data_IF_640417649886
#
_entry.id   IF_640417649886
#
_cell.length_a   1.000
_cell.length_b   1.000
_cell.length_c   1.000
_cell.angle_alpha   90.00
_cell.angle_beta   90.00
_cell.angle_gamma   90.00
#
_symmetry.space_group_name_H-M   'P 1'
#
loop_
_entity.id
_entity.type
_entity.pdbx_description
1 polymer ?
#
# COMPACT_ATOMS: atom_id res chain seq x y z
N UNK A 1 -7.40 -2.77 37.56
CA UNK A 1 -6.85 -2.73 35.98
C UNK A 1 -6.51 -1.22 35.94
N UNK A 2 -5.36 -0.44 36.05
CA UNK A 2 -4.96 0.46 36.25
C UNK A 2 -6.17 1.35 34.65
N UNK A 3 -6.45 2.54 35.29
CA UNK A 3 -7.16 3.28 33.85
C UNK A 3 -6.07 3.98 33.47
N UNK A 4 -6.01 3.79 32.00
CA UNK A 4 -4.85 4.35 31.36
C UNK A 4 -5.01 6.34 31.13
N UNK A 5 -3.91 6.98 31.38
CA UNK A 5 -4.15 8.10 30.83
C UNK A 5 -4.86 8.97 30.09
N UNK A 6 -5.65 9.62 30.09
CA UNK A 6 -6.25 10.50 28.98
C UNK A 6 -5.90 10.25 27.69
N UNK A 7 -4.28 10.84 27.67
CA UNK A 7 -3.86 10.46 26.35
C UNK A 7 -3.50 9.56 25.57
N UNK A 8 -2.77 8.06 26.79
CA UNK A 8 -3.17 6.88 26.09
C UNK A 8 -4.25 6.43 26.05
N UNK A 9 -5.58 6.78 26.34
CA UNK A 9 -6.69 5.92 25.86
C UNK A 9 -7.07 6.70 24.67
N UNK A 10 -6.85 7.98 24.39
CA UNK A 10 -7.40 8.44 23.12
C UNK A 10 -6.05 7.53 21.94
N UNK A 11 -4.67 7.46 22.45
CA UNK A 11 -4.06 6.90 21.47
C UNK A 11 -4.59 5.48 21.27
N UNK A 12 -4.88 4.63 22.13
CA UNK A 12 -5.65 3.56 22.07
C UNK A 12 -6.76 3.28 21.27
N UNK A 13 -7.67 4.13 21.37
CA UNK A 13 -9.18 4.25 20.42
C UNK A 13 -8.79 5.00 19.36
N UNK A 14 -7.74 5.46 18.94
CA UNK A 14 -7.22 5.88 17.23
C UNK A 14 -6.79 4.52 16.86
N UNK A 15 -5.80 3.92 17.52
CA UNK A 15 -4.97 2.71 16.96
C UNK A 15 -5.96 1.47 16.67
N UNK A 16 -7.04 1.47 17.35
CA UNK A 16 -8.13 0.27 17.20
C UNK A 16 -8.78 1.17 15.66
N UNK A 17 -9.05 2.41 15.26
CA UNK A 17 -9.42 2.38 14.00
C UNK A 17 -8.57 1.79 13.08
N UNK A 18 -7.12 1.76 13.53
CA UNK A 18 -5.95 1.32 12.21
C UNK A 18 -5.37 0.19 12.51
N UNK A 19 -6.00 -0.86 12.94
CA UNK A 19 -5.24 -2.34 13.02
C UNK A 19 -4.29 -2.03 11.68
N UNK A 20 -3.39 -3.37 12.37
CA UNK A 20 -1.99 -3.32 11.28
C UNK A 20 -1.61 -2.07 10.77
N UNK A 21 -1.51 -1.07 11.14
CA UNK A 21 -0.86 0.16 10.86
C UNK A 21 -0.10 0.93 12.12
N UNK A 22 1.57 0.88 12.37
CA UNK A 22 2.40 1.54 13.13
C UNK A 22 1.72 3.32 13.47
N UNK A 23 1.38 3.38 14.23
CA UNK A 23 0.18 4.72 14.86
C UNK A 23 1.33 5.81 15.04
N UNK A 24 1.91 6.79 14.68
CA UNK A 24 2.82 7.83 14.74
C UNK A 24 1.54 9.31 15.32
N UNK A 25 2.17 9.16 16.93
CA UNK A 25 1.11 10.02 17.51
C UNK A 25 1.84 11.29 17.88
N UNK A 26 1.16 12.75 17.11
CA UNK A 26 2.08 14.35 17.63
C UNK A 26 2.07 14.53 19.21
N UNK A 27 2.84 14.64 19.61
CA UNK A 27 3.43 14.92 20.91
C UNK A 27 4.11 15.98 21.00
N UNK A 28 3.64 17.47 21.11
CA UNK A 28 4.57 18.18 21.03
C UNK A 28 5.31 18.59 19.86
N UNK A 29 6.59 18.59 19.64
CA UNK A 29 7.74 18.41 18.38
C UNK A 29 8.30 16.68 18.20
N UNK A 30 7.58 16.43 18.96
CA UNK A 30 7.98 14.67 18.05
C UNK A 30 6.28 13.69 17.55
N UNK A 31 6.50 13.13 17.05
CA UNK A 31 5.92 12.20 16.72
C UNK A 31 6.28 10.15 17.96
N UNK A 32 4.90 9.91 18.90
CA UNK A 32 5.69 9.17 19.90
C UNK A 32 4.89 7.41 19.18
N UNK A 33 5.38 6.27 19.42
CA UNK A 33 4.89 5.09 19.47
C UNK A 33 4.32 4.78 20.80
N UNK A 34 3.43 3.97 21.09
CA UNK A 34 3.66 3.39 22.03
C UNK A 34 3.34 1.64 22.36
N UNK A 35 3.48 1.07 23.32
CA UNK A 35 3.23 -0.36 23.84
C UNK A 35 3.69 -1.14 22.47
N UNK A 36 3.61 -2.25 21.53
CA UNK A 36 4.02 -2.85 20.72
C UNK A 36 4.34 -1.76 19.33
N UNK A 37 4.06 -0.84 18.86
CA UNK A 37 4.34 -0.29 17.99
C UNK A 37 5.55 0.41 18.41
N UNK A 38 5.82 0.70 19.65
CA UNK A 38 7.39 1.16 20.37
C UNK A 38 8.43 0.24 19.99
N UNK A 39 8.12 -1.01 20.51
CA UNK A 39 9.10 -2.11 20.27
C UNK A 39 9.21 -2.24 18.81
N UNK A 40 8.52 -2.59 17.76
CA UNK A 40 8.64 -2.66 16.53
C UNK A 40 9.33 -1.09 15.69
N UNK A 41 8.72 0.07 16.21
CA UNK A 41 9.42 1.51 15.68
C UNK A 41 11.31 1.11 16.08
N UNK A 42 10.92 0.95 17.64
CA UNK A 42 12.48 1.50 18.10
C UNK A 42 13.73 0.55 16.88
N UNK A 43 12.95 -1.09 17.01
CA UNK A 43 13.59 -2.23 15.91
C UNK A 43 14.20 -1.68 14.78
N UNK A 44 13.01 -0.79 13.86
CA UNK A 44 13.09 -0.86 12.72
C UNK A 44 13.86 0.05 12.42
N UNK A 45 13.79 1.39 12.89
CA UNK A 45 14.50 2.81 12.96
C UNK A 45 15.82 2.92 13.53
N UNK A 46 16.14 1.49 14.47
CA UNK A 46 17.30 1.72 15.33
C UNK A 46 17.15 3.02 16.03
N UNK A 47 16.16 3.05 16.70
CA UNK A 47 15.95 4.70 18.02
C UNK A 47 15.85 3.83 18.95
N UNK A 48 16.13 4.80 19.96
CA UNK A 48 16.12 4.05 21.42
C UNK A 48 14.39 4.22 22.22
N UNK A 49 14.59 2.80 22.62
CA UNK A 49 13.25 2.52 23.09
C UNK A 49 13.50 3.02 25.07
N UNK A 50 12.41 3.54 25.03
CA UNK A 50 12.10 4.29 26.56
C UNK A 50 11.09 3.43 27.33
N UNK A 51 10.49 3.90 28.09
CA UNK A 51 9.17 3.81 28.65
C UNK A 51 8.66 4.83 29.41
N UNK A 52 7.38 5.46 29.50
CA UNK A 52 6.58 6.53 30.29
C UNK A 52 6.19 5.75 31.68
N UNK A 53 6.37 6.73 32.29
CA UNK A 53 6.49 6.25 34.03
C UNK A 53 6.90 5.10 34.35
N UNK A 54 8.23 5.09 34.39
CA UNK A 54 9.55 3.84 34.22
C UNK A 54 9.27 3.80 35.24
N UNK A 55 9.21 3.92 36.32
CA UNK A 55 8.61 3.51 38.03
C UNK A 55 7.78 3.23 38.32
N UNK A 56 6.74 3.18 37.26
CA UNK A 56 5.39 2.21 37.85
C UNK A 56 5.57 1.01 37.60
N UNK A 57 4.51 0.44 38.58
CA UNK A 57 3.94 -1.13 38.20
C UNK A 57 3.65 -1.01 36.68
N UNK A 58 3.60 -0.94 35.85
CA UNK A 58 3.22 -0.64 34.53
C UNK A 58 3.44 0.07 33.64
N UNK A 59 5.22 0.27 33.48
CA UNK A 59 5.93 1.01 32.37
C UNK A 59 5.11 1.07 31.02
N UNK A 60 5.09 2.05 30.38
CA UNK A 60 4.49 1.96 28.94
C UNK A 60 5.54 2.00 27.99
N UNK A 61 5.51 0.66 26.86
CA UNK A 61 7.43 1.52 26.10
C UNK A 61 6.49 2.47 25.16
N UNK A 62 7.96 3.43 24.87
CA UNK A 62 8.02 4.63 24.28
C UNK A 62 9.11 4.00 22.89
N UNK A 63 9.04 5.12 21.91
CA UNK A 63 10.45 5.14 20.71
C UNK A 63 9.27 6.74 20.14
N UNK A 64 9.85 7.55 19.94
CA UNK A 64 9.97 8.66 19.13
C UNK A 64 10.80 9.42 18.35
N UNK A 65 10.31 9.98 17.03
CA UNK A 65 11.04 11.08 16.09
C UNK A 65 10.78 12.22 15.82
N UNK A 66 11.42 12.76 15.70
CA UNK A 66 11.43 14.70 16.23
C UNK A 66 10.57 14.78 14.32
N UNK A 67 9.77 15.50 14.71
CA UNK A 67 8.04 15.66 13.46
C UNK A 67 9.32 16.44 12.27
N UNK A 68 10.12 17.41 12.42
CA UNK A 68 10.64 18.14 11.17
C UNK A 68 11.50 17.02 10.36
N UNK A 69 11.86 15.63 11.07
CA UNK A 69 12.75 14.64 10.50
C UNK A 69 11.70 13.68 9.83
N UNK A 70 10.40 13.59 10.42
CA UNK A 70 9.59 12.34 10.68
C UNK A 70 9.51 11.55 8.92
N UNK A 71 9.41 12.58 7.80
CA UNK A 71 9.41 11.84 6.43
C UNK A 71 10.56 10.74 6.35
N UNK A 72 11.77 11.13 6.44
CA UNK A 72 12.84 9.84 6.29
C UNK A 72 12.40 8.42 7.06
N UNK A 73 12.00 8.73 8.30
CA UNK A 73 11.78 7.76 9.07
C UNK A 73 10.61 6.96 8.83
N UNK A 74 9.76 7.77 8.25
CA UNK A 74 8.21 7.22 7.98
C UNK A 74 9.24 6.30 6.66
N UNK A 75 10.12 6.72 5.12
CA UNK A 75 10.18 6.32 4.61
C UNK A 75 10.48 5.26 4.74
N UNK A 76 11.77 4.60 5.88
CA UNK A 76 12.35 3.78 6.02
C UNK A 76 11.33 2.45 6.30
N UNK A 77 10.04 2.77 7.06
CA UNK A 77 9.24 1.74 8.08
C UNK A 77 8.51 1.17 6.67
N UNK A 78 7.99 2.11 5.55
CA UNK A 78 6.93 1.85 4.23
C UNK A 78 8.37 1.34 3.74
N UNK A 79 9.34 1.51 3.10
CA UNK A 79 10.03 0.34 2.47
C UNK A 79 10.56 -0.86 3.10
N UNK A 80 9.90 -1.07 3.90
CA UNK A 80 9.98 -2.31 4.67
C UNK A 80 8.75 -3.27 5.09
N UNK A 81 7.62 -2.75 4.19
CA UNK A 81 6.63 -2.86 4.77
C UNK A 81 5.57 -2.47 5.51
N UNK A 82 5.74 -1.52 5.96
CA UNK A 82 4.83 -0.88 7.56
C UNK A 82 3.82 -0.03 6.55
N UNK A 83 2.87 -0.30 7.12
CA UNK A 83 1.45 0.50 6.84
C UNK A 83 1.84 1.99 8.19
N UNK A 84 1.89 3.10 8.07
CA UNK A 84 2.10 4.31 8.76
C UNK A 84 1.27 4.60 8.93
N UNK A 85 0.11 5.03 10.25
CA UNK A 85 -1.10 5.65 10.34
C UNK A 85 -0.41 7.66 11.04
N UNK A 86 -0.20 8.83 10.32
CA UNK A 86 0.01 10.03 10.71
C UNK A 86 -1.06 10.35 11.65
N UNK A 87 -1.19 10.77 12.81
CA UNK A 87 -1.74 11.45 13.99
C UNK A 87 -1.48 12.73 14.54
N UNK A 88 -2.58 13.57 14.15
CA UNK A 88 -2.01 15.55 14.33
C UNK A 88 -2.79 15.63 15.30
N UNK A 89 -2.15 16.73 15.74
CA UNK A 89 -3.09 18.02 16.21
C UNK A 89 -4.22 18.31 15.64
N UNK A 90 -5.66 17.94 15.97
CA UNK A 90 -6.69 18.66 14.99
C UNK A 90 -6.95 20.58 15.34
N UNK A 91 -6.31 20.42 16.70
CA UNK A 91 -6.35 22.02 17.20
C UNK A 91 -5.39 22.89 18.28
N UNK A 92 -4.76 23.86 17.90
CA UNK A 92 -3.73 24.42 18.54
C UNK A 92 -3.75 23.84 20.46
N UNK A 93 -2.85 23.48 21.07
CA UNK A 93 -2.29 23.33 21.77
C UNK A 93 -2.49 25.03 22.91
N UNK A 94 -3.99 25.49 23.01
CA UNK A 94 -4.21 26.46 24.09
C UNK A 94 -4.20 26.50 25.73
N UNK A 95 -3.88 27.81 26.32
CA UNK A 95 -3.97 27.93 27.67
C UNK A 95 -5.13 27.23 28.01
N UNK A 96 -5.51 26.04 29.01
CA UNK A 96 -6.49 25.45 29.61
C UNK A 96 -6.95 24.24 29.22
N UNK A 97 -6.59 24.32 27.66
CA UNK A 97 -6.51 22.91 27.19
C UNK A 97 -5.96 21.59 27.81
N UNK A 98 -6.78 20.96 28.79
CA UNK A 98 -5.97 19.53 29.59
C UNK A 98 -5.83 18.58 28.39
N UNK A 99 -6.38 18.45 27.28
CA UNK A 99 -6.08 17.10 26.01
C UNK A 99 -6.66 17.58 24.76
N UNK A 100 -5.35 18.10 23.86
CA UNK A 100 -5.91 18.35 22.48
C UNK A 100 -6.70 17.32 21.67
N UNK A 101 -7.35 17.45 20.83
CA UNK A 101 -8.34 16.71 20.15
C UNK A 101 -6.53 16.41 18.92
N UNK A 102 -7.10 14.95 18.45
CA UNK A 102 -6.05 14.39 17.60
C UNK A 102 -7.16 13.36 16.42
N UNK A 103 -6.59 12.95 15.45
CA UNK A 103 -7.13 12.33 14.44
C UNK A 103 -5.67 11.97 13.37
N UNK A 104 -6.26 11.14 13.06
CA UNK A 104 -5.04 10.40 11.46
C UNK A 104 -5.49 11.35 11.02
N UNK A 105 -4.38 11.83 9.72
CA UNK A 105 -4.59 12.95 8.01
C UNK A 105 -4.22 12.01 7.69
N UNK A 106 -3.63 11.37 7.35
CA UNK A 106 -2.81 10.46 5.95
C UNK A 106 -2.52 8.89 6.84
N UNK A 107 -2.32 7.75 5.96
CA UNK A 107 -1.79 6.91 6.37
C UNK A 107 -1.53 6.29 5.36
N UNK A 108 0.27 6.43 5.06
CA UNK A 108 1.36 6.23 4.17
C UNK A 108 1.76 4.33 4.34
N UNK A 109 1.56 4.30 3.24
CA UNK A 109 1.53 2.70 2.67
C UNK A 109 2.48 2.70 1.45
N UNK A 110 3.12 1.37 1.14
CA UNK A 110 3.81 0.99 0.51
C UNK A 110 3.41 1.38 -1.41
N UNK A 111 2.53 0.94 -1.20
CA UNK A 111 1.60 1.61 -2.84
C UNK A 111 1.03 2.72 -2.91
N UNK A 112 1.28 3.77 -1.91
CA UNK A 112 0.56 5.46 -1.34
C UNK A 112 1.28 5.94 -1.28
N UNK A 113 2.54 5.51 -1.53
CA UNK A 113 4.12 6.53 -1.57
C UNK A 113 3.92 7.80 -2.39
N UNK A 114 3.53 9.16 -2.00
CA UNK A 114 3.52 10.38 -3.11
C UNK A 114 4.63 11.51 -3.04
N UNK A 115 5.54 11.46 -1.46
CA UNK A 115 6.84 12.11 -1.32
C UNK A 115 7.48 11.74 -1.96
N UNK A 116 8.19 12.65 -2.53
CA UNK A 116 9.44 12.61 -3.68
C UNK A 116 10.78 12.41 -2.62
N UNK A 117 10.70 12.75 -1.23
CA UNK A 117 11.61 12.12 -0.23
C UNK A 117 12.02 10.94 -0.21
N UNK A 118 10.41 9.73 -0.27
CA UNK A 118 10.15 8.56 -0.22
C UNK A 118 10.65 7.72 -1.68
N UNK A 119 10.25 7.62 -2.44
CA UNK A 119 10.23 7.53 -3.51
C UNK A 119 11.95 7.47 -4.57
N UNK A 120 12.56 6.74 -4.56
CA UNK A 120 14.16 6.56 -5.27
C UNK A 120 13.99 7.36 -6.99
N UNK A 121 14.82 7.83 -6.68
CA UNK A 121 14.61 8.79 -7.93
C UNK A 121 14.44 7.94 -8.99
N UNK A 122 13.30 7.81 -10.36
CA UNK A 122 13.21 7.48 -11.37
C UNK A 122 12.38 6.00 -11.01
N UNK A 123 11.90 5.12 -10.06
CA UNK A 123 11.09 3.86 -10.06
C UNK A 123 9.50 4.43 -9.62
N UNK A 124 8.67 4.08 -10.78
CA UNK A 124 7.18 3.95 -10.24
C UNK A 124 6.80 3.02 -9.10
N UNK A 125 5.99 3.68 -8.19
CA UNK A 125 5.30 3.20 -6.79
C UNK A 125 3.70 2.56 -7.49
N UNK A 126 3.91 0.97 -7.70
CA UNK A 126 2.45 1.13 -7.96
C UNK A 126 1.78 0.23 -7.28
N UNK A 127 0.57 0.81 -7.00
CA UNK A 127 -0.59 -0.14 -6.09
C UNK A 127 -1.20 -0.91 -7.32
N UNK A 128 -1.05 -2.08 -7.13
CA UNK A 128 -2.27 -2.76 -7.48
C UNK A 128 -3.32 -3.08 -6.22
N UNK A 129 -4.18 -3.75 -7.37
CA UNK A 129 -5.49 -4.28 -6.43
C UNK A 129 -6.05 -5.78 -7.62
N UNK A 130 -6.11 -6.72 -7.22
CA UNK A 130 -6.61 -8.31 -7.97
C UNK A 130 -8.78 -8.83 -7.75
N UNK A 131 -9.23 -8.48 -8.54
CA UNK A 131 -10.53 -9.13 -8.60
C UNK A 131 -10.46 -10.01 -8.98
N UNK A 132 -11.00 -11.06 -8.68
CA UNK A 132 -11.69 -12.58 -9.64
C UNK A 132 -12.32 -13.47 -9.32
N UNK A 133 -12.96 -14.47 -10.15
CA UNK A 133 -13.10 -15.62 -9.60
C UNK A 133 -12.02 -16.85 -10.19
N UNK A 134 -12.76 -17.58 -10.64
CA UNK A 134 -11.33 -19.05 -11.14
C UNK A 134 -11.28 -18.35 -12.37
N UNK A 135 -12.20 -18.27 -13.37
CA UNK A 135 -11.93 -18.56 -14.43
C UNK A 135 -11.54 -17.02 -15.33
N UNK A 136 -11.91 -16.09 -14.61
CA UNK A 136 -12.06 -14.18 -14.68
C UNK A 136 -11.31 -13.40 -13.51
N UNK A 137 -10.23 -13.00 -14.08
CA UNK A 137 -9.57 -12.25 -13.12
C UNK A 137 -9.57 -10.81 -13.40
N UNK A 138 -9.44 -9.75 -12.99
CA UNK A 138 -8.76 -8.02 -12.72
C UNK A 138 -8.25 -7.98 -12.28
N UNK A 139 -7.00 -6.77 -12.46
CA UNK A 139 -5.88 -6.32 -12.21
C UNK A 139 -6.01 -4.66 -12.32
N UNK A 140 -5.84 -3.92 -11.54
CA UNK A 140 -5.74 -2.74 -11.69
C UNK A 140 -4.34 -2.01 -10.94
N UNK A 141 -3.43 -1.75 -11.49
CA UNK A 141 -2.60 -0.62 -11.47
C UNK A 141 -2.42 0.65 -11.32
N UNK A 142 -2.40 1.40 -10.19
CA UNK A 142 -2.07 2.49 -10.14
C UNK A 142 -0.72 3.22 -9.45
N UNK A 143 -0.25 4.41 -10.17
CA UNK A 143 0.70 5.09 -9.67
C UNK A 143 0.20 6.47 -9.22
N UNK A 144 0.26 6.46 -7.72
CA UNK A 144 -0.42 7.79 -7.18
C UNK A 144 -0.08 8.92 -7.07
N UNK A 145 1.55 8.96 -7.87
CA UNK A 145 2.78 10.05 -7.67
C UNK A 145 2.18 10.81 -9.38
N UNK A 146 1.64 9.76 -10.33
CA UNK A 146 2.05 10.67 -11.66
C UNK A 146 0.38 10.83 -11.83
N UNK A 147 -0.39 9.57 -11.25
CA UNK A 147 -2.08 9.56 -11.74
C UNK A 147 -2.27 8.81 -12.80
N UNK A 148 -0.94 7.90 -13.16
CA UNK A 148 -1.24 6.99 -14.19
C UNK A 148 -2.21 5.67 -13.80
N UNK A 149 -2.68 5.59 -14.27
CA UNK A 149 -4.55 4.10 -13.35
C UNK A 149 -4.53 3.51 -15.21
N UNK A 150 -4.02 2.13 -14.94
CA UNK A 150 -4.10 0.94 -15.86
C UNK A 150 -5.11 -0.19 -15.17
N UNK A 151 -5.54 -0.79 -16.29
CA UNK A 151 -6.25 -2.24 -15.86
C UNK A 151 -6.56 -2.97 -16.90
N UNK A 152 -6.53 -4.05 -16.46
CA UNK A 152 -7.06 -5.57 -17.39
C UNK A 152 -7.48 -6.52 -16.88
N UNK A 153 -8.23 -6.96 -17.83
CA UNK A 153 -9.30 -8.47 -17.61
C UNK A 153 -8.81 -9.35 -18.41
N UNK A 154 -8.17 -11.00 -17.81
CA UNK A 154 -7.96 -11.81 -18.17
C UNK A 154 -9.42 -12.49 -17.79
N UNK A 155 -9.64 -13.73 -18.88
CA UNK A 155 -10.46 -14.67 -18.87
C UNK A 155 -9.70 -16.10 -19.50
N UNK A 156 -10.23 -17.28 -18.86
CA UNK A 156 -10.15 -18.77 -19.62
C UNK A 156 -9.35 -19.75 -18.82
N UNK A 157 -8.60 -20.56 -18.90
CA UNK A 157 -7.89 -21.38 -18.42
C UNK A 157 -6.54 -20.39 -17.85
N UNK A 158 -5.92 -19.60 -18.82
CA UNK A 158 -4.73 -19.13 -18.36
C UNK A 158 -4.99 -17.83 -17.58
N UNK A 159 -6.19 -17.25 -17.35
CA UNK A 159 -6.37 -16.01 -16.65
C UNK A 159 -5.43 -15.46 -15.39
N UNK A 160 -4.92 -16.53 -14.76
CA UNK A 160 -4.60 -16.55 -13.68
C UNK A 160 -3.10 -16.49 -14.18
N UNK A 161 -2.64 -16.92 -14.63
CA UNK A 161 -1.03 -16.66 -15.04
C UNK A 161 -0.48 -15.96 -15.93
N UNK A 162 -1.66 -14.94 -16.98
CA UNK A 162 -1.25 -13.84 -17.41
C UNK A 162 -1.60 -12.67 -16.46
N UNK A 163 -2.72 -12.69 -15.80
CA UNK A 163 -2.71 -11.85 -14.65
C UNK A 163 -1.41 -11.67 -13.44
N UNK A 164 -0.89 -12.77 -13.25
CA UNK A 164 0.59 -12.94 -12.30
C UNK A 164 1.79 -12.08 -13.32
N UNK A 165 1.75 -12.63 -14.63
CA UNK A 165 2.87 -11.92 -15.40
C UNK A 165 2.65 -10.48 -15.34
N UNK A 166 1.57 -9.55 -15.59
CA UNK A 166 0.81 -8.27 -15.30
C UNK A 166 1.54 -7.69 -13.98
N UNK A 167 1.39 -8.33 -13.12
CA UNK A 167 1.82 -8.19 -11.78
C UNK A 167 2.76 -8.06 -11.47
N UNK A 168 3.99 -9.01 -12.10
CA UNK A 168 5.25 -9.06 -12.16
C UNK A 168 6.12 -7.76 -12.80
N UNK A 169 5.26 -7.62 -14.26
CA UNK A 169 5.47 -6.84 -14.95
C UNK A 169 5.61 -5.06 -14.59
N UNK A 170 4.81 -5.02 -13.60
CA UNK A 170 4.21 -3.97 -12.85
C UNK A 170 5.51 -3.71 -11.35
N UNK A 171 5.77 -5.10 -10.99
CA UNK A 171 6.69 -4.92 -9.78
C UNK A 171 6.04 -3.89 -9.00
N UNK A 172 4.49 -3.99 -8.17
CA UNK A 172 3.72 -3.34 -7.38
C UNK A 172 4.21 -3.34 -5.93
N UNK A 173 4.44 -2.10 -5.52
CA UNK A 173 5.38 -2.06 -4.14
C UNK A 173 4.13 -2.70 -2.85
N UNK A 174 2.80 -2.56 -3.65
CA UNK A 174 1.52 -2.97 -2.57
C UNK A 174 0.42 -3.93 -3.44
N UNK A 175 0.02 -4.91 -3.19
CA UNK A 175 -1.20 -6.09 -3.53
C UNK A 175 -2.18 -5.54 -2.52
N UNK A 176 -3.52 -5.17 -3.63
CA UNK A 176 -4.92 -5.22 -2.70
C UNK A 176 -5.44 -6.24 -2.96
N UNK A 177 -5.74 -7.01 -2.13
CA UNK A 177 -6.75 -8.37 -1.96
C UNK A 177 -7.88 -8.21 -0.97
N UNK A 178 -9.14 -8.71 -1.53
CA UNK A 178 -10.49 -9.16 -0.94
C UNK A 178 -10.01 -9.53 0.93
N UNK A 179 -10.28 -9.16 2.00
CA UNK A 179 -10.22 -9.53 2.96
C UNK A 179 -10.87 -11.44 3.49
N UNK A 180 -11.77 -11.64 2.25
CA UNK A 180 -11.71 -12.98 2.24
C UNK A 180 -11.86 -13.46 0.61
N UNK A 181 -10.42 -13.79 0.54
CA UNK A 181 -9.88 -13.76 -0.88
C UNK A 181 -10.36 -15.97 -1.29
N UNK A 182 -11.10 -16.30 -1.97
CA UNK A 182 -10.66 -17.48 -2.58
C UNK A 182 -9.91 -18.58 -2.60
N UNK A 183 -9.70 -19.53 -2.01
CA UNK A 183 -8.87 -20.50 -1.87
C UNK A 183 -7.72 -20.96 -2.99
N UNK A 184 -8.59 -20.39 -4.37
CA UNK A 184 -7.75 -20.24 -5.94
C UNK A 184 -6.81 -19.41 -6.09
N UNK A 185 -8.23 -18.33 -5.52
CA UNK A 185 -7.26 -16.49 -5.75
C UNK A 185 -5.70 -16.85 -4.78
N UNK A 186 -6.01 -17.22 -3.39
CA UNK A 186 -4.69 -17.76 -2.56
C UNK A 186 -3.74 -18.78 -3.92
N UNK A 187 -3.84 -19.83 -4.06
CA UNK A 187 -3.01 -20.57 -4.53
C UNK A 187 -2.68 -20.24 -5.86
N UNK A 188 -3.43 -19.01 -6.71
CA UNK A 188 -3.05 -18.60 -7.95
C UNK A 188 -1.79 -17.72 -7.69
N UNK A 189 -1.79 -16.71 -6.66
CA UNK A 189 -1.26 -15.61 -6.59
C UNK A 189 0.08 -15.89 -5.22
N UNK A 190 -0.06 -17.49 -5.95
CA UNK A 190 1.14 -18.02 -4.46
C UNK A 190 1.32 -17.80 -3.48
N UNK A 191 0.16 -17.20 -2.16
CA UNK A 191 -0.41 -17.06 -1.14
C UNK A 191 -0.39 -18.09 -0.42
N UNK A 192 -0.09 -18.69 0.57
CA UNK A 192 -0.56 -19.56 1.59
C UNK A 192 -1.85 -18.90 2.40
N UNK A 193 -3.29 -19.87 1.61
CA UNK A 193 -4.40 -20.10 2.43
C UNK A 193 -4.37 -20.00 3.76
N UNK A 194 -4.82 -19.37 4.53
CA UNK A 194 -4.81 -19.20 6.02
C UNK A 194 -6.05 -20.01 6.41
N UNK A 195 -5.46 -20.70 7.17
CA UNK A 195 -6.29 -21.79 7.87
C UNK A 195 -6.57 -21.05 9.26
N UNK A 196 -7.89 -20.38 9.32
CA UNK A 196 -8.67 -19.93 10.26
C UNK A 196 -9.10 -18.48 9.68
N UNK A 197 -10.39 -17.63 10.19
CA UNK A 197 -11.05 -16.49 9.36
C UNK A 197 -10.66 -15.31 9.76
N UNK A 198 -9.44 -14.97 9.87
CA UNK A 198 -9.28 -13.58 10.08
C UNK A 198 -7.35 -13.50 9.61
N UNK A 199 -7.51 -13.51 7.86
CA UNK A 199 -6.44 -12.69 7.35
C UNK A 199 -6.13 -11.48 8.20
N UNK A 200 -4.95 -11.84 8.93
CA UNK A 200 -3.84 -10.51 8.76
C UNK A 200 -3.14 -11.74 8.19
N UNK A 201 -2.86 -11.32 7.06
CA UNK A 201 -1.83 -11.93 6.45
C UNK A 201 -0.22 -11.01 6.80
N UNK A 202 0.01 -11.41 8.01
CA UNK A 202 1.53 -11.25 8.26
C UNK A 202 2.68 -12.01 7.16
N UNK A 203 3.01 -10.66 6.71
CA UNK A 203 4.03 -10.86 5.93
C UNK A 203 4.81 -12.09 5.78
N UNK A 204 4.24 -13.04 5.33
CA UNK A 204 4.64 -14.32 5.63
C UNK A 204 5.75 -14.59 3.91
N UNK A 205 6.14 -13.73 3.79
CA UNK A 205 7.12 -13.64 2.18
C UNK A 205 8.48 -13.21 2.84
N UNK A 206 8.83 -12.62 4.27
CA UNK A 206 9.85 -12.48 4.45
C UNK A 206 11.25 -13.71 4.52
N UNK A 207 10.50 -15.07 4.48
CA UNK A 207 11.45 -16.52 4.40
C UNK A 207 11.59 -16.73 2.67
N UNK A 208 10.60 -16.32 2.32
CA UNK A 208 10.53 -17.56 0.78
C UNK A 208 12.17 -16.34 0.04
N UNK A 209 12.79 -17.56 -0.30
CA UNK A 209 14.02 -17.04 -1.57
C UNK A 209 13.93 -16.22 -2.66
N UNK A 210 14.40 -15.45 -3.29
CA UNK A 210 14.62 -14.76 -4.24
C UNK A 210 13.83 -14.74 -5.69
N UNK A 211 13.06 -15.39 -5.30
CA UNK A 211 11.33 -15.44 -6.41
C UNK A 211 9.91 -14.74 -6.22
N UNK A 212 9.89 -14.57 -5.41
CA UNK A 212 8.44 -13.52 -4.46
C UNK A 212 8.82 -11.96 -5.50
N UNK A 213 8.67 -11.48 -6.29
CA UNK A 213 8.89 -10.65 -6.68
C UNK A 213 7.51 -9.19 -6.41
N UNK A 214 6.51 -10.05 -6.10
CA UNK A 214 5.08 -9.44 -5.14
C UNK A 214 5.54 -8.25 -4.20
N UNK A 215 5.46 -7.01 -4.52
CA UNK A 215 5.07 -6.28 -3.07
C UNK A 215 4.17 -6.93 -1.95
N UNK A 216 4.32 -5.68 -0.99
CA UNK A 216 3.20 -6.16 0.44
C UNK A 216 2.00 -6.38 0.28
N UNK A 217 1.12 -7.33 0.17
CA UNK A 217 -0.07 -8.19 0.31
C UNK A 217 -0.97 -7.28 1.40
N UNK A 218 -1.96 -6.33 1.40
CA UNK A 218 -2.55 -5.86 1.73
C UNK A 218 -4.26 -6.27 1.83
N UNK A 219 -4.84 -6.78 2.89
CA UNK A 219 -6.14 -7.55 2.96
C UNK A 219 -6.99 -6.09 3.25
N UNK A 220 -7.46 -6.19 2.29
CA UNK A 220 -8.39 -4.80 2.06
C UNK A 220 -10.09 -5.24 2.10
N UNK A 221 -11.46 -4.33 2.34
CA UNK A 221 -12.70 -4.61 2.48
C UNK A 221 -13.17 -5.14 1.40
N UNK A 222 -13.65 -6.35 1.52
CA UNK A 222 -14.48 -7.48 0.32
C UNK A 222 -15.67 -6.27 -0.26
N UNK A 223 -16.39 -5.67 0.32
CA UNK A 223 -17.33 -4.46 -0.30
C UNK A 223 -16.78 -3.69 -1.49
N UNK A 224 -15.59 -3.44 -1.26
CA UNK A 224 -14.73 -2.33 -2.47
C UNK A 224 -14.67 -3.28 -3.92
N UNK A 225 -14.42 -4.59 -3.66
CA UNK A 225 -14.48 -5.05 -4.71
C UNK A 225 -15.70 -6.10 -5.12
N UNK A 226 -16.50 -5.52 -4.42
CA UNK A 226 -18.23 -5.55 -5.35
C UNK A 226 -18.25 -5.16 -6.90
N UNK A 227 -18.64 -5.98 -7.64
CA UNK A 227 -18.94 -5.73 -9.34
C UNK A 227 -20.10 -5.03 -9.50
N UNK A 228 -20.95 -4.59 -8.91
CA UNK A 228 -22.40 -4.08 -8.40
C UNK A 228 -22.10 -2.59 -8.60
N UNK A 229 -21.04 -2.05 -7.22
CA UNK A 229 -20.96 -1.16 -6.75
C UNK A 229 -20.00 -0.41 -7.66
N UNK A 230 -19.02 -1.11 -8.64
CA UNK A 230 -17.42 -0.59 -8.59
C UNK A 230 -17.54 0.20 -10.07
N UNK A 231 -18.97 0.08 -11.06
CA UNK A 231 -19.63 1.11 -11.69
C UNK A 231 -19.76 2.29 -11.11
N UNK A 232 -20.40 2.16 -9.88
CA UNK A 232 -20.92 3.68 -9.51
C UNK A 232 -19.74 4.66 -9.31
N UNK A 233 -18.80 4.01 -8.43
CA UNK A 233 -17.55 4.09 -7.68
C UNK A 233 -16.58 4.99 -9.23
N UNK A 234 -16.48 4.15 -10.00
CA UNK A 234 -15.57 4.62 -11.14
C UNK A 234 -16.37 5.82 -11.95
N UNK A 235 -17.88 5.61 -12.02
CA UNK A 235 -18.24 7.01 -13.05
C UNK A 235 -18.50 8.08 -12.16
N UNK A 236 -18.49 8.02 -10.78
CA UNK A 236 -18.77 9.07 -10.07
C UNK A 236 -17.44 10.26 -10.16
N UNK A 237 -16.28 8.68 -9.90
CA UNK A 237 -14.42 9.54 -10.13
C UNK A 237 -14.40 10.36 -10.91
N UNK A 238 -14.79 9.80 -12.04
CA UNK A 238 -14.14 10.42 -13.32
C UNK A 238 -15.31 11.21 -13.85
N UNK A 239 -16.15 11.25 -13.37
CA UNK A 239 -17.48 12.28 -13.97
C UNK A 239 -18.30 11.79 -14.99
N UNK A 240 -17.95 10.59 -15.69
CA UNK A 240 -18.68 9.95 -16.77
C UNK A 240 -20.28 9.35 -16.30
N UNK A 241 -20.83 9.58 -17.13
CA UNK A 241 -22.24 8.92 -17.59
C UNK A 241 -21.97 7.35 -17.98
N UNK A 242 -20.87 6.72 -18.56
CA UNK A 242 -20.67 5.39 -19.25
C UNK A 242 -19.24 5.30 -19.06
N UNK A 243 -18.80 3.98 -18.63
CA UNK A 243 -17.46 3.46 -18.84
C UNK A 243 -16.76 2.80 -20.07
N UNK A 244 -17.52 2.88 -20.94
CA UNK A 244 -17.30 2.47 -22.65
C UNK A 244 -15.94 3.46 -23.29
N UNK A 245 -16.40 4.49 -22.39
CA UNK A 245 -15.11 5.60 -23.04
C UNK A 245 -13.98 5.27 -22.80
N UNK A 246 -13.84 4.55 -21.62
CA UNK A 246 -12.34 3.31 -20.64
C UNK A 246 -12.37 2.51 -21.23
N UNK A 247 -12.97 1.75 -22.24
CA UNK A 247 -13.07 0.41 -22.64
C UNK A 247 -13.30 -0.54 -21.10
N UNK A 248 -14.32 -0.52 -20.88
CA UNK A 248 -14.42 -1.25 -19.37
C UNK A 248 -15.66 -1.52 -19.41
N UNK A 249 -16.62 -1.25 -20.59
CA UNK A 249 -17.73 -1.85 -20.84
C UNK A 249 -18.19 -3.51 -20.93
N UNK A 250 -19.03 -3.94 -19.90
CA UNK A 250 -18.41 -5.61 -19.34
C UNK A 250 -17.25 -6.34 -18.74
N UNK A 251 -16.66 -5.62 -18.43
CA UNK A 251 -15.42 -5.81 -17.73
C UNK A 251 -15.69 -5.95 -16.44
N UNK A 252 -16.43 -6.66 -15.74
CA UNK A 252 -16.82 -6.25 -14.52
C UNK A 252 -15.18 -6.88 -13.28
N UNK A 253 -14.39 -7.69 -13.72
CA UNK A 253 -13.45 -7.62 -12.71
C UNK A 253 -12.71 -6.82 -12.44
N UNK A 254 -12.18 -6.35 -13.68
CA UNK A 254 -11.30 -4.98 -13.99
C UNK A 254 -11.85 -3.66 -13.32
N UNK A 255 -13.37 -3.53 -13.44
CA UNK A 255 -13.60 -2.72 -12.41
C UNK A 255 -14.08 -2.43 -11.35
N UNK A 256 -14.03 -3.89 -10.62
CA UNK A 256 -13.97 -4.31 -9.13
C UNK A 256 -12.61 -4.13 -8.88
N UNK A 257 -11.55 -4.01 -9.27
CA UNK A 257 -10.33 -4.23 -8.98
C UNK A 257 -9.81 -2.29 -8.87
N UNK A 258 -10.54 -1.77 -10.02
CA UNK A 258 -9.69 -0.38 -10.51
C UNK A 258 -10.94 0.26 -9.20
N UNK A 259 -12.01 -0.04 -8.51
CA UNK A 259 -12.85 0.58 -7.77
C UNK A 259 -12.19 0.59 -6.38
N UNK A 260 -11.81 -0.89 -6.16
CA UNK A 260 -10.87 -1.27 -4.84
C UNK A 260 -9.72 -0.21 -4.45
N UNK A 261 -8.92 0.24 -5.61
CA UNK A 261 -7.69 0.75 -5.48
C UNK A 261 -7.99 2.58 -5.52
N UNK A 262 -9.05 3.19 -5.80
CA UNK A 262 -9.67 4.23 -5.56
C UNK A 262 -10.17 4.74 -4.23
N UNK A 263 -11.21 3.17 -3.67
CA UNK A 263 -11.55 3.63 -2.38
C UNK A 263 -10.13 3.61 -0.92
N UNK A 264 -9.32 2.78 -1.84
CA UNK A 264 -7.91 2.79 -0.76
C UNK A 264 -7.19 4.28 -1.02
N UNK A 265 -7.02 4.43 -2.01
CA UNK A 265 -6.31 5.69 -1.85
C UNK A 265 -7.39 6.97 -1.02
N UNK A 266 -8.77 6.90 -1.37
CA UNK A 266 -9.51 7.73 -0.55
C UNK A 266 -9.17 7.54 1.14
N UNK A 267 -9.35 6.16 1.22
CA UNK A 267 -9.23 5.96 2.71
C UNK A 267 -7.93 6.35 3.32
N UNK A 268 -6.67 6.32 2.25
CA UNK A 268 -5.46 6.22 2.87
C UNK A 268 -4.94 8.12 2.94
N UNK A 269 -5.44 8.42 2.02
CA UNK A 269 -4.69 10.31 1.45
C UNK A 269 -5.65 11.10 2.12
N UNK A 270 -7.31 10.38 2.51
CA UNK A 270 -8.34 11.41 2.89
C UNK A 270 -8.05 12.79 1.58
N UNK A 271 -8.41 12.38 0.86
CA UNK A 271 -8.68 13.93 -0.67
C UNK A 271 -8.03 13.49 -1.53
N UNK A 272 -6.45 13.34 -1.57
CA UNK A 272 -5.55 13.26 -2.45
C UNK A 272 -5.53 12.14 -3.90
N UNK A 273 -6.85 12.36 -4.42
CA UNK A 273 -6.82 11.20 -5.53
C UNK A 273 -7.21 12.55 -6.69
N UNK A 274 -7.58 13.46 -7.11
CA UNK A 274 -8.02 14.53 -7.92
C UNK A 274 -7.51 14.35 -9.30
N UNK A 275 -6.22 14.15 -9.06
CA UNK A 275 -5.43 13.83 -10.38
C UNK A 275 -5.40 12.64 -10.97
N UNK A 276 -6.38 11.93 -10.73
CA UNK A 276 -6.45 10.42 -11.48
C UNK A 276 -7.56 10.88 -12.18
N UNK A 277 -7.33 11.14 -13.13
CA UNK A 277 -8.34 11.68 -14.07
C UNK A 277 -8.83 10.77 -15.12
N UNK A 278 -8.03 9.76 -15.55
CA UNK A 278 -8.31 8.73 -16.41
C UNK A 278 -7.90 7.29 -16.19
N UNK A 279 -8.84 6.56 -16.44
CA UNK A 279 -7.98 4.74 -16.72
C UNK A 279 -8.07 4.18 -18.17
N UNK A 280 -6.55 3.34 -18.19
CA UNK A 280 -6.51 2.66 -19.37
C UNK A 280 -6.49 0.96 -19.62
N UNK A 281 -7.66 1.16 -20.42
CA UNK A 281 -7.77 -0.65 -20.40
C UNK A 281 -6.47 -1.14 -21.33
N UNK A 282 -5.88 -2.25 -21.07
CA UNK A 282 -4.52 -2.83 -21.42
C UNK A 282 -4.91 -4.11 -22.59
N UNK A 283 -4.62 -4.71 -23.52
CA UNK A 283 -5.09 -6.35 -23.41
C UNK A 283 -3.12 -6.89 -23.82
N UNK A 284 -3.30 -8.60 -23.54
CA UNK A 284 -1.87 -8.60 -23.26
C UNK A 284 -1.54 -8.68 -24.89
N UNK A 285 -2.26 -8.61 -25.52
CA UNK A 285 -1.89 -8.51 -27.78
C UNK A 285 -1.26 -7.04 -28.41
N UNK A 286 -1.01 -6.20 -26.99
CA UNK A 286 -0.63 -5.08 -27.65
C UNK A 286 1.05 -4.96 -27.39
N UNK A 287 1.01 -5.87 -26.90
CA UNK A 287 3.13 -5.99 -26.65
C UNK A 287 3.68 -6.90 -26.26
N UNK A 288 4.97 -7.32 -27.06
CA UNK A 288 5.76 -8.33 -26.73
C UNK A 288 5.76 -9.46 -25.50
N UNK A 289 5.02 -10.51 -24.92
CA UNK A 289 5.10 -10.70 -23.91
C UNK A 289 6.46 -11.40 -23.38
N UNK A 290 6.95 -11.01 -22.31
CA UNK A 290 8.15 -11.36 -21.57
C UNK A 290 7.94 -12.00 -20.41
N UNK A 291 8.31 -13.06 -20.01
CA UNK A 291 8.25 -13.92 -18.80
C UNK A 291 9.35 -12.90 -17.41
N UNK A 292 8.64 -13.28 -16.18
CA UNK A 292 9.96 -13.03 -15.00
C UNK A 292 10.51 -13.44 -15.55
N UNK A 293 11.08 -14.27 -16.05
CA UNK A 293 12.77 -15.31 -15.91
C UNK A 293 13.46 -14.79 -17.30
N UNK A 294 12.86 -14.63 -18.08
CA UNK A 294 13.18 -14.11 -19.94
C UNK A 294 13.37 -12.55 -19.01
N UNK A 295 12.71 -11.85 -18.35
CA UNK A 295 12.92 -9.99 -18.04
C UNK A 295 14.51 -10.40 -17.11
N UNK A 296 14.66 -10.83 -15.99
CA UNK A 296 15.44 -11.37 -15.16
C UNK A 296 16.67 -11.30 -16.10
N UNK A 297 16.22 -12.38 -16.67
CA UNK A 297 17.97 -13.18 -17.80
C UNK A 297 18.30 -12.12 -18.88
N UNK A 298 17.32 -10.68 -19.49
CA UNK A 298 17.76 -10.30 -20.00
C UNK A 298 18.15 -8.30 -19.36
N UNK A 299 18.25 -8.66 -18.12
CA UNK A 299 18.73 -7.58 -17.24
C UNK A 299 18.19 -5.83 -17.63
N UNK A 300 17.00 -6.01 -17.94
CA UNK A 300 16.33 -4.55 -18.96
C UNK A 300 16.09 -3.61 -18.14
N UNK A 301 15.72 -3.49 -17.03
CA UNK A 301 15.86 -2.63 -16.54
C UNK A 301 16.71 -3.08 -14.89
N UNK A 302 16.87 -4.17 -14.44
CA UNK A 302 17.72 -4.17 -13.23
C UNK A 302 18.77 -5.07 -13.56
N UNK A 303 20.01 -5.38 -13.10
CA UNK A 303 21.20 -6.06 -13.26
C UNK A 303 20.92 -7.03 -12.04
N UNK A 304 21.42 -8.75 -12.72
CA UNK A 304 21.50 -9.51 -11.66
C UNK A 304 22.27 -9.15 -10.52
N UNK A 305 23.37 -8.82 -10.68
CA UNK A 305 24.04 -8.41 -9.94
C UNK A 305 24.63 -6.81 -9.08
N UNK A 306 23.80 -7.26 -7.70
CA UNK A 306 23.71 -5.91 -7.07
C UNK A 306 24.80 -5.23 -6.88
N UNK A 307 26.41 -5.77 -7.49
CA UNK A 307 27.41 -5.05 -7.28
C UNK A 307 27.87 -3.45 -8.64
N UNK A 308 26.55 -3.58 -9.48
CA UNK A 308 26.70 -3.20 -10.65
C UNK A 308 25.44 -2.52 -11.50
N UNK A 309 25.39 -1.77 -11.53
CA UNK A 309 23.81 -1.61 -12.49
C UNK A 309 24.10 -1.52 -13.92
N UNK A 310 24.64 -2.59 -14.38
CA UNK A 310 24.97 -2.49 -15.85
C UNK A 310 23.64 -3.34 -16.47
N UNK A 311 22.04 -2.73 -15.92
CA UNK A 311 21.39 -3.17 -17.05
C UNK A 311 20.86 -2.10 -18.61
N UNK A 312 20.31 -2.78 -19.24
CA UNK A 312 19.59 -2.21 -20.38
C UNK A 312 19.44 -0.89 -20.64
N UNK A 313 18.32 -0.32 -18.93
CA UNK A 313 18.21 0.80 -18.86
C UNK A 313 19.19 1.92 -18.29
N UNK A 314 20.39 1.37 -17.92
CA UNK A 314 21.30 2.53 -17.34
C UNK A 314 21.99 2.79 -18.40
N UNK A 315 22.10 1.60 -19.81
CA UNK A 315 23.56 2.02 -20.90
C UNK A 315 22.21 3.12 -22.00
N UNK A 316 20.96 2.80 -21.75
CA UNK A 316 20.21 3.84 -22.64
C UNK A 316 19.60 5.11 -21.88
N UNK A 317 19.74 5.16 -20.60
CA UNK A 317 18.92 6.08 -19.98
C UNK A 317 19.88 7.56 -19.97
N UNK A 318 19.90 8.23 -20.79
CA UNK A 318 20.37 9.64 -20.70
C UNK A 318 18.95 10.72 -20.98
N UNK A 319 18.25 10.47 -20.18
CA UNK A 319 17.05 11.58 -19.22
C UNK A 319 17.81 12.31 -19.04
N UNK A 320 17.21 13.76 -18.94
CA UNK A 320 17.63 14.74 -18.09
C UNK A 320 16.79 14.97 -17.23
N UNK A 321 15.26 14.55 -17.35
CA UNK A 321 13.85 15.04 -16.42
C UNK A 321 13.72 13.47 -15.77
N UNK A 322 13.51 13.40 -14.76
CA UNK A 322 13.02 12.20 -13.91
C UNK A 322 11.09 11.33 -14.61
N UNK A 323 10.55 12.09 -15.76
CA UNK A 323 9.34 12.02 -16.01
C UNK A 323 9.58 11.44 -17.59
#
# INVERSE_FOLDING_TARGET
>A
MDNPTPMLRQYLDIKKKYPGTLLLFRLGDFYELFNEDAVIGSRELQITLTARHKDSPNPVPMCGVPYHAAAGYISKLVRKGYRVAICEQAEPAAKGIKLVKREVVRVVTPGTTIDSQLTEQNEPSYLAAVSGTDDCVGVAFLDLSTGEFSVTEESGPEAWSKAAEHISRHSPSEILLPRSPSARMCHNLGLSAPEGSSLFLEASNRDAGPSASAGVVTAFADEHFSKDEAGRILKSHFDVKDLSVFGLEGKEQASAAAAACLCYVRETQKAQGAHIRSIEYFESAEFMVLDAITLANLEITRSRNEASDNSLYSLINETITGM
#
